data_IF_992789320429
#
_entry.id   IF_992789320429
#
_cell.length_a   1.000
_cell.length_b   1.000
_cell.length_c   1.000
_cell.angle_alpha   90.00
_cell.angle_beta   90.00
_cell.angle_gamma   90.00
#
_symmetry.space_group_name_H-M   'P 1'
#
loop_
_entity.id
_entity.type
_entity.pdbx_description
1 polymer ?
#
# COMPACT_ATOMS: atom_id res chain seq x y z
N UNK A 1 -21.42 -18.51 39.87
CA UNK A 1 -21.94 -18.49 38.31
C UNK A 1 -21.93 -16.89 38.55
N UNK A 2 -21.61 -15.96 37.31
CA UNK A 2 -22.03 -14.75 37.19
C UNK A 2 -23.12 -14.19 36.45
N UNK A 3 -23.21 -13.27 37.33
CA UNK A 3 -25.17 -13.07 36.65
C UNK A 3 -24.51 -12.36 35.09
N UNK A 4 -25.75 -12.75 34.21
CA UNK A 4 -25.89 -11.72 32.78
C UNK A 4 -25.83 -10.54 32.48
N UNK A 5 -25.84 -10.13 33.90
CA UNK A 5 -25.90 -8.55 34.28
C UNK A 5 -24.20 -8.15 34.32
N UNK A 6 -23.74 -9.01 35.27
CA UNK A 6 -21.86 -8.84 35.53
C UNK A 6 -21.33 -8.37 33.98
N UNK A 7 -21.42 -9.96 33.01
CA UNK A 7 -20.68 -9.93 32.04
C UNK A 7 -21.11 -8.77 31.34
N UNK A 8 -22.73 -8.66 31.10
CA UNK A 8 -23.11 -6.90 30.02
C UNK A 8 -22.45 -6.00 30.41
N UNK A 9 -22.04 -5.30 31.94
CA UNK A 9 -21.43 -4.28 32.58
C UNK A 9 -19.81 -4.36 32.11
N UNK A 10 -19.00 -5.79 32.02
CA UNK A 10 -17.63 -5.99 32.10
C UNK A 10 -17.85 -5.49 30.62
N UNK A 11 -18.64 -5.89 29.53
CA UNK A 11 -18.64 -5.54 28.52
C UNK A 11 -18.53 -4.22 27.79
N UNK A 12 -19.13 -3.25 28.41
CA UNK A 12 -19.87 -2.02 28.87
C UNK A 12 -18.35 -1.07 29.35
N UNK A 13 -17.65 -1.68 30.26
CA UNK A 13 -16.68 -1.12 30.89
C UNK A 13 -15.34 -1.38 29.85
N UNK A 14 -15.01 -2.34 29.14
CA UNK A 14 -14.23 -2.70 28.21
C UNK A 14 -14.48 -1.61 26.88
N UNK A 15 -15.41 -1.50 26.69
CA UNK A 15 -15.75 -0.93 25.60
C UNK A 15 -15.60 1.07 25.98
N UNK A 16 -16.13 1.35 26.88
CA UNK A 16 -15.82 2.60 27.68
C UNK A 16 -14.15 2.67 27.98
N UNK A 17 -13.51 2.14 27.94
CA UNK A 17 -11.99 2.18 28.17
C UNK A 17 -11.40 3.95 27.65
N UNK A 18 -11.35 4.54 28.07
CA UNK A 18 -10.74 5.52 27.97
C UNK A 18 -9.22 5.65 26.70
N UNK A 19 -9.47 5.90 25.51
CA UNK A 19 -8.42 6.09 24.56
C UNK A 19 -8.22 4.81 23.81
N UNK A 20 -8.96 4.06 23.75
CA UNK A 20 -9.31 2.51 23.09
C UNK A 20 -9.06 3.24 21.61
N UNK A 21 -10.43 4.20 21.17
CA UNK A 21 -10.72 4.33 19.94
C UNK A 21 -9.66 4.88 19.22
N UNK A 22 -8.93 6.03 20.41
CA UNK A 22 -7.53 6.39 19.62
C UNK A 22 -6.39 5.44 19.16
N UNK A 23 -6.21 4.45 20.03
CA UNK A 23 -5.08 3.59 20.17
C UNK A 23 -5.50 2.91 18.45
N UNK A 24 -7.02 2.62 18.50
CA UNK A 24 -7.36 1.41 17.59
C UNK A 24 -7.21 2.03 15.66
N UNK A 25 -7.89 4.10 16.30
CA UNK A 25 -7.10 3.93 14.92
C UNK A 25 -5.57 4.69 14.90
N UNK A 26 -4.99 4.70 15.87
CA UNK A 26 -3.34 4.75 15.80
C UNK A 26 -3.02 3.37 14.94
N UNK A 27 -3.32 2.33 15.62
CA UNK A 27 -2.79 1.21 15.00
C UNK A 27 -3.58 0.87 13.52
N UNK A 28 -4.85 1.19 13.10
CA UNK A 28 -5.42 1.19 11.82
C UNK A 28 -4.48 2.06 10.74
N UNK A 29 -4.15 3.28 11.28
CA UNK A 29 -3.41 4.27 10.54
C UNK A 29 -1.88 3.84 10.36
N UNK A 30 -1.19 3.04 11.50
CA UNK A 30 -0.14 2.40 11.00
C UNK A 30 -0.12 1.37 10.47
N UNK A 31 -1.38 0.31 10.02
CA UNK A 31 -1.61 -0.47 8.94
C UNK A 31 -1.70 0.08 7.96
N UNK A 32 -1.17 1.38 7.38
CA UNK A 32 -1.67 1.75 6.11
C UNK A 32 -2.37 2.54 5.99
N UNK A 33 -3.96 2.70 7.01
CA UNK A 33 -5.39 3.01 6.40
C UNK A 33 -5.32 4.78 6.99
N UNK A 34 -4.93 5.40 6.04
CA UNK A 34 -4.02 6.98 6.27
C UNK A 34 -5.10 7.86 5.89
N UNK A 35 -6.35 7.48 5.36
CA UNK A 35 -7.50 8.06 4.60
C UNK A 35 -8.48 8.60 5.96
N UNK A 36 -8.49 9.83 6.22
CA UNK A 36 -9.41 10.22 7.73
C UNK A 36 -10.80 10.40 7.56
N UNK A 37 -11.41 10.09 6.15
CA UNK A 37 -12.71 9.57 6.09
C UNK A 37 -13.41 7.97 6.70
N UNK A 38 -12.17 7.38 5.60
CA UNK A 38 -12.62 5.84 6.03
C UNK A 38 -12.44 5.45 7.18
N UNK A 39 -11.43 6.18 8.32
CA UNK A 39 -11.38 5.82 10.24
C UNK A 39 -12.23 6.41 10.43
N UNK A 40 -13.04 7.62 9.94
CA UNK A 40 -14.54 8.74 10.30
C UNK A 40 -15.34 7.38 10.46
N UNK A 41 -15.62 6.85 9.52
CA UNK A 41 -16.87 5.56 9.27
C UNK A 41 -16.60 4.86 9.26
N UNK A 42 -15.33 4.10 9.29
CA UNK A 42 -15.17 2.71 10.78
C UNK A 42 -14.98 3.11 12.01
N UNK A 43 -14.62 4.05 12.77
CA UNK A 43 -15.01 4.73 13.94
C UNK A 43 -16.37 4.97 14.53
N UNK A 44 -16.93 5.21 13.55
CA UNK A 44 -18.65 6.05 13.63
C UNK A 44 -18.15 6.98 14.47
N UNK A 45 -17.90 7.99 13.65
CA UNK A 45 -17.26 9.09 14.49
C UNK A 45 -17.49 10.30 13.36
N UNK A 46 -17.09 11.77 13.87
CA UNK A 46 -16.93 12.64 12.74
C UNK A 46 -15.24 12.88 12.76
N UNK A 47 -15.10 13.09 10.94
CA UNK A 47 -13.71 13.88 10.73
C UNK A 47 -12.51 13.82 12.11
N UNK A 48 -13.39 15.21 12.43
CA UNK A 48 -12.66 16.27 13.34
C UNK A 48 -12.20 14.95 14.59
N UNK A 49 -13.11 14.21 15.17
CA UNK A 49 -12.87 13.37 16.46
C UNK A 49 -11.59 12.17 16.11
N UNK A 50 -11.43 11.96 14.79
CA UNK A 50 -9.82 11.17 13.92
C UNK A 50 -8.79 11.89 14.12
N UNK A 51 -9.03 13.19 14.01
CA UNK A 51 -7.29 13.90 13.81
C UNK A 51 -7.29 14.37 15.07
N UNK A 52 -8.42 14.41 16.03
CA UNK A 52 -7.82 14.86 17.57
C UNK A 52 -6.69 13.72 18.33
N UNK A 53 -7.62 12.61 17.60
CA UNK A 53 -7.70 10.92 18.51
C UNK A 53 -6.04 10.38 18.05
N UNK A 54 -6.09 11.06 16.47
CA UNK A 54 -4.38 10.61 15.99
C UNK A 54 -3.34 11.63 16.70
N UNK A 55 -3.94 12.79 16.75
CA UNK A 55 -3.10 13.93 17.56
C UNK A 55 -2.62 13.73 18.77
N UNK A 56 -3.70 13.13 19.83
CA UNK A 56 -3.28 12.33 20.96
C UNK A 56 -2.40 11.51 21.28
N UNK A 57 -2.44 10.45 19.76
CA UNK A 57 -1.52 9.34 19.82
C UNK A 57 0.05 10.14 18.83
N UNK A 58 0.23 10.93 19.15
CA UNK A 58 1.44 11.48 18.93
C UNK A 58 1.21 11.40 16.78
N UNK A 59 0.46 11.30 16.34
CA UNK A 59 0.38 11.18 14.65
C UNK A 59 -0.22 12.49 14.02
N UNK A 60 0.15 12.73 13.36
CA UNK A 60 -0.25 13.98 12.39
C UNK A 60 -0.89 13.32 10.90
N UNK A 61 -2.13 13.34 10.88
CA UNK A 61 -2.67 13.37 9.42
C UNK A 61 -2.52 14.34 8.53
N UNK A 62 -1.91 15.59 9.07
CA UNK A 62 -1.75 16.24 8.11
C UNK A 62 -0.61 16.35 7.03
N UNK A 63 0.23 15.36 7.45
CA UNK A 63 1.68 14.92 7.47
C UNK A 63 1.85 13.41 6.59
N UNK A 64 0.34 13.86 5.84
CA UNK A 64 0.18 12.40 4.93
C UNK A 64 0.68 12.55 3.90
N UNK A 65 1.52 11.46 3.24
CA UNK A 65 2.32 11.51 1.96
C UNK A 65 1.41 12.24 1.14
N UNK A 66 1.66 13.76 0.63
CA UNK A 66 0.60 13.96 -0.73
C UNK A 66 1.53 13.55 -1.96
N UNK A 67 1.53 12.73 -3.18
CA UNK A 67 1.41 12.22 -4.26
C UNK A 67 3.37 12.36 -4.02
N UNK A 68 3.75 11.03 -3.70
CA UNK A 68 5.14 10.40 -3.36
C UNK A 68 6.08 10.72 -4.89
N UNK A 69 6.03 11.68 -5.00
CA UNK A 69 6.93 11.96 -6.49
C UNK A 69 8.36 11.64 -4.86
N UNK A 70 8.62 10.30 -5.51
CA UNK A 70 9.89 9.94 -4.98
C UNK A 70 11.01 10.15 -5.58
N UNK A 71 11.76 11.32 -5.22
CA UNK A 71 12.55 11.73 -5.27
C UNK A 71 14.41 10.51 -5.71
N UNK A 72 14.47 10.53 -7.14
CA UNK A 72 15.64 9.73 -7.19
C UNK A 72 17.01 9.72 -5.85
N UNK A 73 17.13 8.93 -5.35
CA UNK A 73 18.36 8.92 -4.70
C UNK A 73 19.71 9.17 -5.29
N UNK A 74 20.10 9.86 -4.67
CA UNK A 74 21.59 10.67 -5.50
C UNK A 74 22.86 10.36 -4.48
N UNK A 75 23.73 9.19 -5.04
CA UNK A 75 25.16 9.36 -4.62
C UNK A 75 26.07 9.24 -5.24
N UNK A 76 27.35 10.46 -4.60
CA UNK A 76 28.15 10.75 -5.64
C UNK A 76 28.36 11.30 -6.87
N UNK A 77 26.92 12.16 -6.45
CA UNK A 77 26.48 13.12 -7.24
C UNK A 77 25.84 12.18 -9.00
N UNK A 78 25.22 10.86 -8.21
CA UNK A 78 24.89 9.81 -9.45
C UNK A 78 23.41 9.50 -8.90
N UNK A 79 22.70 9.40 -10.08
CA UNK A 79 21.42 8.75 -9.53
C UNK A 79 20.56 7.53 -10.06
N UNK A 80 21.65 7.20 -11.15
CA UNK A 80 21.50 6.22 -12.13
C UNK A 80 19.94 6.19 -13.24
N UNK A 81 19.40 7.35 -13.68
CA UNK A 81 18.10 8.18 -14.35
C UNK A 81 18.58 9.03 -15.22
N UNK A 82 19.31 9.96 -14.88
CA UNK A 82 19.53 11.03 -15.97
C UNK A 82 21.51 11.25 -16.21
N UNK A 83 21.89 9.76 -15.78
CA UNK A 83 23.49 9.92 -15.42
C UNK A 83 24.44 9.70 -17.29
N UNK A 84 23.71 9.24 -17.94
CA UNK A 84 23.69 9.29 -19.44
C UNK A 84 23.51 10.23 -19.64
N UNK A 85 22.71 11.33 -19.60
CA UNK A 85 22.03 12.27 -20.50
C UNK A 85 22.95 13.33 -20.94
N UNK A 86 23.62 14.26 -22.10
CA UNK A 86 23.87 15.08 -21.86
C UNK A 86 23.66 16.23 -20.59
N UNK A 87 25.20 16.20 -19.79
CA UNK A 87 25.35 16.67 -18.68
C UNK A 87 25.38 15.45 -17.68
N UNK A 88 25.29 14.19 -17.75
CA UNK A 88 25.89 13.44 -17.06
C UNK A 88 26.96 13.36 -16.73
N UNK A 89 27.03 12.55 -15.33
CA UNK A 89 28.63 12.18 -14.99
C UNK A 89 29.19 10.89 -16.50
N UNK A 90 28.46 9.57 -16.32
CA UNK A 90 28.92 9.39 -17.13
C UNK A 90 28.67 9.59 -18.74
N UNK A 91 28.29 10.28 -19.29
CA UNK A 91 27.97 11.03 -20.47
C UNK A 91 29.62 11.90 -20.47
N UNK A 92 29.78 12.80 -19.41
CA UNK A 92 30.58 13.26 -19.29
C UNK A 92 31.96 12.61 -19.58
N UNK A 93 32.32 11.55 -18.82
CA UNK A 93 33.86 10.70 -18.57
C UNK A 93 33.55 9.94 -20.48
N UNK A 94 32.06 9.67 -21.05
CA UNK A 94 32.70 9.18 -21.73
C UNK A 94 32.55 9.95 -23.21
N UNK A 95 32.62 10.90 -23.23
CA UNK A 95 32.52 12.41 -23.97
C UNK A 95 33.95 12.61 -24.22
N UNK A 96 34.79 12.66 -22.52
CA UNK A 96 36.23 13.42 -22.06
C UNK A 96 37.07 12.32 -22.62
N UNK A 97 36.98 11.01 -22.81
CA UNK A 97 37.62 10.35 -23.34
C UNK A 97 37.59 10.21 -24.82
N UNK A 98 36.67 10.16 -25.53
CA UNK A 98 36.64 10.43 -26.86
C UNK A 98 37.50 11.79 -27.37
N UNK A 99 37.05 12.77 -26.63
CA UNK A 99 37.79 13.76 -27.46
C UNK A 99 39.24 14.00 -26.72
N UNK A 100 39.72 13.23 -25.83
CA UNK A 100 41.25 13.01 -25.63
C UNK A 100 41.51 14.16 -24.80
N UNK A 101 40.23 14.41 -23.95
CA UNK A 101 40.91 15.03 -22.36
C UNK A 101 40.83 14.34 -21.40
N UNK A 102 41.44 14.35 -20.10
CA UNK A 102 41.23 13.77 -18.53
C UNK A 102 40.13 13.17 -18.56
N UNK A 103 40.51 12.14 -18.68
CA UNK A 103 39.03 10.95 -18.67
C UNK A 103 39.58 9.73 -17.34
N UNK A 104 38.53 9.12 -16.32
CA UNK A 104 38.45 8.11 -15.45
C UNK A 104 39.58 7.30 -15.59
N UNK A 105 40.58 6.87 -14.89
CA UNK A 105 40.78 5.22 -15.21
C UNK A 105 39.77 4.39 -15.60
N UNK A 106 40.32 3.36 -16.13
CA UNK A 106 39.34 2.27 -16.43
C UNK A 106 38.56 1.44 -15.42
N UNK A 107 39.21 1.37 -14.10
CA UNK A 107 38.96 1.16 -13.09
C UNK A 107 37.31 2.00 -12.14
N UNK A 108 38.17 3.11 -12.42
CA UNK A 108 37.00 4.33 -12.04
C UNK A 108 36.04 4.05 -12.86
N UNK A 109 35.88 3.97 -13.87
CA UNK A 109 34.92 4.06 -14.74
C UNK A 109 33.98 2.79 -14.30
N UNK A 110 34.66 1.86 -14.56
CA UNK A 110 33.90 0.74 -14.15
C UNK A 110 32.86 0.32 -13.13
N UNK A 111 33.62 1.60 -11.91
CA UNK A 111 32.99 2.13 -10.17
C UNK A 111 31.32 2.41 -10.89
N UNK A 112 32.16 4.13 -11.10
CA UNK A 112 31.09 4.82 -11.73
C UNK A 112 29.59 4.28 -11.94
N UNK A 113 30.04 3.30 -13.22
CA UNK A 113 29.29 2.48 -13.72
C UNK A 113 27.66 1.52 -13.02
N UNK A 114 28.80 0.94 -12.37
CA UNK A 114 28.26 -0.37 -11.48
C UNK A 114 27.45 0.88 -9.95
N UNK A 115 28.30 2.19 -9.79
CA UNK A 115 27.17 2.83 -8.93
C UNK A 115 25.69 3.53 -9.37
N UNK A 116 25.97 3.82 -10.73
CA UNK A 116 24.64 4.36 -11.82
C UNK A 116 23.75 3.31 -11.62
N UNK A 117 24.48 2.11 -12.42
CA UNK A 117 23.31 1.10 -12.60
C UNK A 117 22.65 0.57 -10.90
N UNK A 118 23.23 0.44 -10.31
CA UNK A 118 22.63 0.03 -9.14
C UNK A 118 21.73 1.02 -8.31
N UNK A 119 21.73 2.42 -8.38
CA UNK A 119 21.50 3.61 -8.03
C UNK A 119 20.13 3.49 -8.72
N UNK A 120 20.15 3.23 -10.09
CA UNK A 120 18.86 2.72 -11.19
C UNK A 120 18.08 1.51 -10.79
N UNK A 121 18.89 0.65 -10.54
CA UNK A 121 17.90 -0.32 -9.87
C UNK A 121 17.11 -0.19 -8.65
N UNK A 122 17.61 0.16 -7.74
CA UNK A 122 17.45 0.57 -6.39
C UNK A 122 16.31 2.02 -6.00
N UNK A 123 16.19 3.37 -6.97
CA UNK A 123 15.45 3.80 -7.06
C UNK A 123 14.31 3.89 -7.96
N UNK A 124 14.47 2.32 -9.23
CA UNK A 124 13.07 1.96 -9.39
C UNK A 124 12.47 0.84 -8.51
N UNK A 125 13.17 0.19 -7.92
CA UNK A 125 12.80 -1.13 -7.03
C UNK A 125 12.11 -0.23 -5.61
N UNK A 126 12.70 1.07 -4.97
CA UNK A 126 11.36 1.54 -4.32
C UNK A 126 10.45 2.70 -4.76
N UNK A 127 10.37 3.04 -6.23
CA UNK A 127 9.51 3.31 -6.44
C UNK A 127 8.44 2.87 -6.97
N UNK A 128 8.32 1.19 -7.10
CA UNK A 128 7.97 -0.29 -7.50
C UNK A 128 7.29 -0.83 -6.30
N UNK A 129 7.83 -0.60 -4.93
CA UNK A 129 7.30 -1.32 -3.35
C UNK A 129 6.52 -0.15 -2.89
N UNK A 130 6.41 1.25 -3.56
CA UNK A 130 5.28 2.42 -3.52
C UNK A 130 4.13 2.23 -3.75
N UNK A 131 4.01 1.91 -5.31
CA UNK A 131 3.02 1.39 -5.80
C UNK A 131 2.61 0.27 -5.52
N UNK A 132 3.07 -0.36 -5.10
CA UNK A 132 2.13 -1.83 -5.02
C UNK A 132 1.84 -1.80 -3.33
N UNK A 133 2.47 -1.00 -2.56
CA UNK A 133 2.07 -0.64 -0.92
C UNK A 133 0.73 0.02 -1.06
N UNK A 134 0.42 1.19 -2.39
CA UNK A 134 -0.73 1.73 -2.35
C UNK A 134 -1.91 0.99 -3.22
N UNK A 135 -1.79 0.29 -3.82
CA UNK A 135 -2.68 -0.72 -4.89
C UNK A 135 -2.96 -1.57 -3.86
N UNK A 136 -1.85 -2.25 -2.86
CA UNK A 136 -2.58 -3.19 -2.10
C UNK A 136 -3.01 -2.21 -0.99
N UNK A 137 -2.72 -1.25 0.06
CA UNK A 137 -3.62 -0.84 0.16
C UNK A 137 -5.07 -0.17 -0.08
N UNK A 138 -5.49 0.35 -1.67
CA UNK A 138 -6.41 0.32 -2.32
C UNK A 138 -7.39 -0.83 -2.96
N UNK A 139 -6.71 -2.08 -2.78
CA UNK A 139 -7.58 -3.35 -2.42
C UNK A 139 -8.25 -3.14 -1.73
N UNK A 140 -7.69 -3.69 -0.28
CA UNK A 140 -7.82 -3.63 1.45
C UNK A 140 -9.14 -2.89 1.42
N UNK A 141 -9.05 -1.34 0.97
CA UNK A 141 -10.29 -0.40 1.20
C UNK A 141 -11.36 -0.59 0.35
N UNK A 142 -11.12 -1.04 -0.88
CA UNK A 142 -12.26 -1.50 -1.67
C UNK A 142 -12.99 -2.88 -1.30
N UNK A 143 -12.45 -3.85 -0.48
CA UNK A 143 -13.05 -5.20 -0.10
C UNK A 143 -13.70 -5.09 1.15
N UNK A 144 -12.81 -4.18 1.76
CA UNK A 144 -13.49 -3.21 3.50
C UNK A 144 -14.62 -2.58 3.33
N UNK A 145 -15.02 -1.87 2.28
CA UNK A 145 -16.21 -0.61 1.51
C UNK A 145 -17.09 -2.02 1.59
N UNK A 146 -17.42 -3.31 0.50
CA UNK A 146 -18.59 -4.24 0.43
C UNK A 146 -18.98 -4.77 1.06
N UNK A 147 -17.90 -5.07 2.39
CA UNK A 147 -18.44 -5.57 3.75
C UNK A 147 -19.19 -4.18 4.47
N UNK A 148 -18.58 -3.24 4.80
CA UNK A 148 -19.21 -1.71 5.37
C UNK A 148 -20.76 -1.74 4.88
N UNK A 149 -21.16 -1.68 3.56
CA UNK A 149 -22.10 -1.57 2.62
C UNK A 149 -22.89 -2.74 3.21
N UNK A 150 -22.54 -3.56 3.04
CA UNK A 150 -23.70 -4.86 3.31
C UNK A 150 -23.99 -5.01 4.74
N UNK A 151 -23.24 -4.79 5.61
CA UNK A 151 -23.86 -4.59 7.20
C UNK A 151 -24.17 -3.37 7.16
N UNK A 152 -24.72 -2.32 6.91
CA UNK A 152 -25.41 -0.86 6.71
C UNK A 152 -26.86 -1.46 6.16
N UNK A 153 -26.82 -2.79 5.19
CA UNK A 153 -28.18 -3.05 5.26
C UNK A 153 -29.01 -4.18 6.02
N UNK A 154 -28.04 -4.46 6.99
CA UNK A 154 -28.60 -5.43 7.45
C UNK A 154 -29.07 -4.56 9.21
N UNK A 155 -28.79 -2.96 9.43
CA UNK A 155 -29.12 -2.33 10.32
C UNK A 155 -30.62 -1.90 10.59
N UNK A 156 -31.00 -2.56 11.48
CA UNK A 156 -32.39 -2.59 11.79
C UNK A 156 -32.54 -0.90 11.92
N UNK A 157 -32.33 0.08 12.12
CA UNK A 157 -32.46 1.47 12.22
C UNK A 157 -32.01 1.67 10.53
N UNK A 158 -31.45 1.55 10.07
CA UNK A 158 -31.18 1.95 8.99
C UNK A 158 -32.77 2.42 8.46
N UNK A 159 -32.77 3.62 7.82
CA UNK A 159 -34.07 4.25 7.53
C UNK A 159 -33.88 3.96 5.39
N UNK A 160 -33.05 4.12 5.29
CA UNK A 160 -32.59 4.42 3.85
C UNK A 160 -33.43 3.62 3.22
N UNK A 161 -33.70 3.71 1.51
CA UNK A 161 -34.14 2.62 0.62
C UNK A 161 -33.02 1.40 0.75
N UNK A 162 -33.79 0.42 0.85
CA UNK A 162 -32.72 -0.85 1.10
C UNK A 162 -32.25 -1.20 -0.50
N UNK A 163 -33.26 -1.08 -1.68
CA UNK A 163 -32.57 -0.69 -3.10
C UNK A 163 -31.39 -0.13 -3.40
N UNK A 164 -31.79 0.87 -3.02
CA UNK A 164 -30.17 2.19 -2.98
C UNK A 164 -28.96 1.34 -2.56
N UNK A 165 -29.28 0.82 -1.04
CA UNK A 165 -28.33 0.28 -0.51
C UNK A 165 -27.04 -0.58 -1.21
N UNK A 166 -28.37 -1.72 -1.45
CA UNK A 166 -27.91 -3.01 -1.96
C UNK A 166 -27.08 -3.07 -3.51
N UNK A 167 -28.10 -1.77 -4.19
CA UNK A 167 -27.20 -1.15 -5.63
C UNK A 167 -25.77 -0.51 -4.97
N UNK A 168 -25.38 -0.11 -4.06
CA UNK A 168 -24.46 0.50 -3.62
C UNK A 168 -23.59 -0.36 -2.97
N UNK A 169 -23.46 -1.20 -2.72
CA UNK A 169 -22.74 -3.05 -2.15
C UNK A 169 -22.61 -3.69 -3.18
N UNK A 170 -23.66 -3.91 -4.69
CA UNK A 170 -23.33 -4.58 -6.07
C UNK A 170 -22.27 -3.83 -6.52
N UNK A 171 -22.03 -1.94 -6.32
CA UNK A 171 -20.71 -1.80 -7.04
C UNK A 171 -19.44 -1.69 -6.28
N UNK A 172 -19.58 -1.55 -5.10
CA UNK A 172 -18.63 -1.82 -4.07
C UNK A 172 -17.59 -2.98 -4.56
N UNK A 173 -18.53 -4.63 -4.80
CA UNK A 173 -18.32 -5.70 -4.95
C UNK A 173 -17.18 -5.39 -6.37
N UNK A 174 -17.82 -5.36 -7.29
CA UNK A 174 -16.91 -4.77 -8.88
C UNK A 174 -16.15 -3.83 -8.59
N UNK A 175 -15.94 -2.65 -7.92
CA UNK A 175 -15.05 -2.07 -7.19
C UNK A 175 -13.49 -2.89 -6.26
N UNK A 176 -14.27 -3.93 -5.57
CA UNK A 176 -13.15 -4.59 -5.28
C UNK A 176 -12.58 -5.71 -6.14
N UNK A 177 -13.34 -6.24 -6.81
CA UNK A 177 -12.56 -7.03 -8.06
C UNK A 177 -11.59 -6.24 -9.06
N UNK A 178 -12.28 -5.16 -9.24
CA UNK A 178 -11.30 -3.74 -9.95
C UNK A 178 -9.97 -3.72 -9.24
N UNK A 179 -9.66 -3.47 -7.83
CA UNK A 179 -9.01 -3.23 -6.92
C UNK A 179 -7.91 -4.50 -6.48
N UNK A 180 -8.36 -5.47 -7.14
CA UNK A 180 -7.75 -6.89 -6.61
C UNK A 180 -7.01 -6.94 -7.95
N UNK A 181 -7.35 -6.65 -8.96
CA UNK A 181 -6.69 -7.18 -10.46
C UNK A 181 -5.69 -5.80 -10.46
N UNK A 182 -6.07 -4.21 -10.47
CA UNK A 182 -4.84 -3.18 -10.47
C UNK A 182 -4.25 -3.69 -9.49
N UNK A 183 -3.82 -4.30 -8.23
CA UNK A 183 -2.93 -4.77 -7.32
C UNK A 183 -2.45 -5.73 -7.71
N UNK A 184 -2.55 -6.46 -8.46
CA UNK A 184 -2.42 -7.83 -9.14
C UNK A 184 -0.84 -7.60 -10.33
N UNK A 185 -1.34 -6.46 -11.06
CA UNK A 185 -0.89 -6.20 -12.21
C UNK A 185 0.11 -5.28 -11.70
N UNK A 186 0.14 -4.19 -10.35
CA UNK A 186 1.14 -3.73 -10.08
C UNK A 186 2.21 -5.00 -9.65
N UNK A 187 1.92 -5.81 -8.42
CA UNK A 187 2.87 -6.84 -7.86
C UNK A 187 3.14 -7.60 -8.90
N UNK A 188 2.84 -7.69 -10.13
CA UNK A 188 3.23 -8.94 -11.11
C UNK A 188 4.88 -7.87 -12.04
N UNK A 189 4.47 -6.72 -11.92
CA UNK A 189 5.63 -5.67 -12.68
C UNK A 189 6.48 -6.01 -11.93
N UNK A 190 6.31 -5.60 -10.38
CA UNK A 190 7.36 -5.47 -9.12
C UNK A 190 7.88 -6.68 -9.21
N UNK A 191 7.48 -8.26 -9.33
CA UNK A 191 8.08 -9.23 -9.11
C UNK A 191 9.10 -9.78 -10.77
N UNK A 192 8.59 -9.09 -11.77
CA UNK A 192 8.89 -8.84 -12.95
C UNK A 192 10.58 -7.93 -13.03
N UNK A 193 10.67 -7.05 -11.87
CA UNK A 193 11.69 -6.25 -11.73
C UNK A 193 12.93 -7.45 -11.54
N UNK A 194 14.04 -6.76 -12.39
CA UNK A 194 15.92 -7.01 -12.01
C UNK A 194 15.88 -6.82 -10.92
N UNK A 195 16.45 -7.23 -9.53
CA UNK A 195 17.05 -6.66 -8.47
C UNK A 195 18.43 -7.61 -8.21
N UNK A 196 19.20 -6.64 -7.50
CA UNK A 196 20.37 -6.95 -7.19
C UNK A 196 20.78 -8.18 -6.36
N UNK A 197 21.02 -9.03 -6.88
CA UNK A 197 21.74 -10.56 -6.80
C UNK A 197 22.88 -10.54 -6.54
N UNK A 198 23.89 -11.69 -5.70
CA UNK A 198 24.54 -11.86 -6.09
C UNK A 198 25.29 -12.84 -7.19
N UNK A 199 26.04 -12.74 -7.83
CA UNK A 199 26.45 -13.67 -8.90
C UNK A 199 27.51 -13.09 -9.76
N UNK A 200 27.91 -13.71 -10.90
CA UNK A 200 28.88 -13.96 -11.25
C UNK A 200 29.48 -12.55 -12.27
N UNK A 201 28.47 -11.45 -12.83
CA UNK A 201 28.53 -10.64 -13.27
C UNK A 201 27.82 -9.29 -12.23
N UNK A 202 27.07 -9.47 -11.54
CA UNK A 202 26.25 -8.60 -10.76
C UNK A 202 27.14 -8.41 -8.69
N UNK A 203 27.65 -9.21 -9.01
CA UNK A 203 28.76 -8.82 -7.46
C UNK A 203 29.35 -7.49 -7.56
N UNK A 204 29.66 -6.83 -8.23
CA UNK A 204 29.96 -5.19 -8.40
C UNK A 204 28.82 -4.21 -8.31
N UNK A 205 27.73 -4.50 -8.66
CA UNK A 205 26.14 -3.98 -8.55
C UNK A 205 25.94 -4.32 -6.75
N UNK A 206 26.28 -4.98 -6.74
CA UNK A 206 25.50 -5.80 -4.92
C UNK A 206 26.66 -4.68 -3.85
N UNK A 207 28.13 -4.96 -4.52
CA UNK A 207 28.87 -3.95 -3.39
C UNK A 207 29.05 -2.38 -4.13
N UNK A 208 28.34 -2.03 -5.19
CA UNK A 208 27.95 -0.24 -5.08
C UNK A 208 26.83 -0.15 -4.19
N UNK A 209 25.84 -0.99 -4.24
CA UNK A 209 24.82 -0.80 -3.13
C UNK A 209 25.27 -0.74 -1.67
N UNK A 210 26.29 -2.56 -1.30
CA UNK A 210 26.11 -2.46 0.19
C UNK A 210 27.18 -1.25 0.64
N UNK A 211 28.12 -1.04 0.05
CA UNK A 211 29.61 0.10 0.11
C UNK A 211 29.06 1.56 -0.16
N UNK A 212 28.45 2.11 -1.10
CA UNK A 212 28.04 3.17 -1.85
C UNK A 212 26.08 3.49 -1.33
N UNK A 213 25.35 2.73 -1.49
CA UNK A 213 23.97 3.47 -1.31
C UNK A 213 23.65 3.31 0.16
N UNK A 214 23.79 2.48 1.24
CA UNK A 214 23.58 1.80 2.00
C UNK A 214 24.61 2.77 3.23
N UNK A 215 25.69 3.27 2.96
CA UNK A 215 26.02 3.52 4.16
C UNK A 215 26.09 5.33 4.00
N UNK A 216 25.45 5.41 2.75
CA UNK A 216 24.90 6.91 2.69
C UNK A 216 24.03 7.66 3.04
N UNK A 217 23.18 6.26 4.25
CA UNK A 217 22.30 6.92 4.82
C UNK A 217 20.85 6.30 4.55
N UNK A 218 20.60 5.49 3.08
CA UNK A 218 19.69 5.15 2.35
C UNK A 218 19.08 4.03 2.94
N UNK A 219 17.57 4.02 3.46
CA UNK A 219 16.73 2.66 4.08
C UNK A 219 17.19 1.28 2.84
N UNK A 220 17.58 0.24 3.36
CA UNK A 220 17.53 -1.13 2.77
C UNK A 220 16.19 -1.32 2.14
N UNK A 221 16.42 -1.62 0.76
CA UNK A 221 15.24 -1.91 0.35
C UNK A 221 15.10 -3.74 0.01
N UNK A 222 14.40 -4.83 0.28
CA UNK A 222 13.66 -5.90 -0.03
C UNK A 222 12.73 -6.06 -1.04
N UNK A 223 13.07 -6.65 -1.97
CA UNK A 223 11.80 -7.31 -2.84
C UNK A 223 11.04 -8.16 -2.27
N UNK A 224 10.03 -7.86 -2.24
CA UNK A 224 9.25 -9.26 -1.54
C UNK A 224 9.12 -10.55 -2.60
N UNK A 225 8.67 -11.62 -1.89
CA UNK A 225 8.36 -12.74 -2.83
C UNK A 225 7.01 -13.14 -2.48
N UNK A 226 6.11 -12.51 -3.94
CA UNK A 226 4.77 -12.24 -3.84
C UNK A 226 4.55 -13.04 -5.02
N UNK A 227 3.43 -14.24 -4.76
CA UNK A 227 2.83 -14.60 -5.71
C UNK A 227 1.18 -13.85 -5.81
N UNK A 228 1.71 -13.27 -7.09
CA UNK A 228 1.20 -11.94 -7.15
C UNK A 228 -0.54 -13.13 -7.94
N UNK A 229 -0.62 -13.91 -8.76
CA UNK A 229 -1.56 -14.53 -9.63
C UNK A 229 -2.13 -15.59 -8.31
N UNK A 230 -1.63 -16.36 -7.41
CA UNK A 230 -2.37 -17.05 -6.46
C UNK A 230 -2.95 -16.26 -5.62
N UNK A 231 -2.45 -15.49 -4.97
CA UNK A 231 -3.26 -14.19 -3.84
C UNK A 231 -4.28 -13.61 -4.51
N UNK A 232 -4.31 -13.29 -5.78
CA UNK A 232 -5.64 -12.19 -6.41
C UNK A 232 -6.57 -14.08 -6.67
N UNK A 233 -6.45 -14.94 -7.20
CA UNK A 233 -7.56 -16.41 -7.70
C UNK A 233 -7.74 -16.11 -6.02
N UNK A 234 -6.77 -16.16 -4.89
CA UNK A 234 -7.61 -16.54 -3.64
C UNK A 234 -8.79 -15.56 -3.32
N UNK A 235 -8.32 -13.76 -3.16
CA UNK A 235 -9.05 -13.15 -2.85
C UNK A 235 -10.27 -13.11 -3.57
N UNK A 236 -10.12 -13.01 -4.76
CA UNK A 236 -11.37 -13.24 -5.97
C UNK A 236 -12.59 -13.98 -5.92
N UNK A 237 -11.65 -15.58 -5.24
CA UNK A 237 -12.70 -16.89 -4.96
C UNK A 237 -13.51 -16.45 -3.25
N UNK A 238 -13.02 -15.14 -2.43
CA UNK A 238 -13.41 -15.39 -1.42
C UNK A 238 -14.37 -14.42 -1.51
N UNK A 239 -13.99 -13.32 -2.57
CA UNK A 239 -15.04 -12.24 -2.34
C UNK A 239 -16.55 -12.88 -3.09
N UNK A 240 -16.28 -13.32 -4.28
CA UNK A 240 -17.08 -14.56 -4.93
C UNK A 240 -17.96 -15.02 -4.38
N UNK A 241 -17.44 -15.93 -2.88
CA UNK A 241 -17.90 -17.08 -2.24
C UNK A 241 -19.18 -15.79 -1.30
N UNK A 242 -18.31 -14.64 -0.73
CA UNK A 242 -19.01 -13.78 0.13
C UNK A 242 -20.65 -13.13 -0.52
N UNK A 243 -19.57 -13.29 -1.83
CA UNK A 243 -21.27 -12.03 -2.64
C UNK A 243 -22.21 -13.26 -2.95
N UNK A 244 -22.21 -14.80 -2.87
CA UNK A 244 -22.60 -15.53 -3.25
C UNK A 244 -24.09 -15.72 -2.45
N UNK A 245 -23.40 -16.04 -0.91
CA UNK A 245 -23.99 -16.05 -0.11
C UNK A 245 -24.81 -14.84 0.86
N UNK A 246 -24.22 -13.78 0.07
CA UNK A 246 -25.20 -12.43 0.54
C UNK A 246 -26.56 -12.00 -0.69
N UNK A 247 -26.03 -12.88 -1.58
CA UNK A 247 -27.13 -12.51 -2.53
C UNK A 247 -28.31 -13.98 -2.06
N UNK A 248 -27.81 -14.84 -1.95
CA UNK A 248 -29.08 -15.60 -1.50
C UNK A 248 -30.49 -15.08 -0.52
N UNK A 249 -29.21 -14.64 1.23
CA UNK A 249 -29.59 -14.26 2.03
C UNK A 249 -30.87 -12.68 1.70
N UNK A 250 -30.33 -11.82 0.38
CA UNK A 250 -31.01 -10.69 0.14
C UNK A 250 -32.81 -11.48 -0.81
N UNK A 251 -32.48 -12.21 -1.48
CA UNK A 251 -33.32 -13.09 -2.29
C UNK A 251 -34.36 -13.58 -1.31
N UNK A 252 -34.15 -14.32 0.00
CA UNK A 252 -34.80 -15.04 1.05
C UNK A 252 -35.73 -13.79 1.84
N UNK A 253 -34.33 -13.20 2.27
CA UNK A 253 -35.56 -11.70 2.57
C UNK A 253 -36.38 -10.65 1.71
N UNK A 254 -35.93 -10.66 0.42
CA UNK A 254 -37.33 -10.78 -0.31
C UNK A 254 -38.61 -11.32 -0.42
N UNK A 255 -38.18 -12.57 -0.61
CA UNK A 255 -39.30 -13.73 -0.88
C UNK A 255 -40.43 -13.38 0.45
N UNK A 256 -39.39 -13.16 2.11
CA UNK A 256 -40.38 -13.19 2.79
C UNK A 256 -41.53 -11.72 2.82
N UNK A 257 -40.85 -10.83 2.53
CA UNK A 257 -41.31 -9.36 2.04
C UNK A 257 -42.69 -9.35 1.14
N UNK A 258 -42.59 -10.24 0.16
CA UNK A 258 -43.78 -9.90 -0.70
C UNK A 258 -44.57 -11.08 -0.32
N UNK A 259 -44.54 -11.99 0.61
CA UNK A 259 -45.28 -13.44 0.70
C UNK A 259 -46.38 -12.41 1.70
N UNK A 260 -45.79 -11.84 2.63
CA UNK A 260 -47.39 -10.78 3.43
C UNK A 260 -48.01 -9.97 2.35
#
# INVERSE_FOLDING_TARGET
MSSKREEAMAALRAWSVPGTRARLLAEAWTAGETNVRSLAEAARCVRQTVYTDLKSAGIDPDDRPKEKNMTAVTVEGFNGVDDDQSEGLLYNAVVAKREGRPAPAAEEFGRMLALSLALGQYNELRARLAEEEDARAERNRARHRADTLWEALADPNNKGSWLHGHQAYVRAVDDAHRAIDAWKAVAETLMNLAFLRRGKDADRLVDAYEQSILPAGHPPVNKPDIDAEAEAARLHEALETEHARRKTLAAETLGLATRN
#
